data_IF_183036540432
#
_entry.id   IF_183036540432
#
_cell.length_a   1.000
_cell.length_b   1.000
_cell.length_c   1.000
_cell.angle_alpha   90.00
_cell.angle_beta   90.00
_cell.angle_gamma   90.00
#
_symmetry.space_group_name_H-M   'P 1'
#
loop_
_entity.id
_entity.type
_entity.pdbx_description
1 polymer ?
#
# COMPACT_ATOMS: atom_id res chain seq x y z
N UNK A 1 -12.11 -3.87 15.67
CA UNK A 1 -12.54 -4.08 16.24
C UNK A 1 -12.30 -6.10 15.16
N UNK A 2 -11.49 -6.68 14.88
CA UNK A 2 -11.80 -8.04 13.97
C UNK A 2 -12.96 -8.68 14.04
N UNK A 3 -13.63 -8.40 12.65
CA UNK A 3 -14.16 -9.45 11.83
C UNK A 3 -14.58 -10.91 11.63
N UNK A 4 -14.97 -11.75 12.18
CA UNK A 4 -14.84 -12.75 11.81
C UNK A 4 -15.35 -13.18 10.41
N UNK A 5 -14.79 -13.71 9.46
CA UNK A 5 -15.41 -13.78 7.88
C UNK A 5 -14.44 -15.12 7.19
N UNK A 6 -15.20 -15.97 6.46
CA UNK A 6 -14.98 -17.01 5.79
C UNK A 6 -14.87 -16.64 4.53
N UNK A 7 -13.35 -16.78 4.43
CA UNK A 7 -12.41 -16.39 3.04
C UNK A 7 -12.20 -17.60 2.24
N UNK A 8 -12.44 -18.02 1.29
CA UNK A 8 -12.07 -18.83 0.35
C UNK A 8 -10.96 -18.62 -0.56
N UNK A 9 -10.15 -19.46 -0.24
CA UNK A 9 -8.09 -19.31 -1.26
C UNK A 9 -8.39 -20.13 -1.88
N UNK A 10 -7.45 -19.73 -3.19
CA UNK A 10 -6.72 -20.70 -3.76
C UNK A 10 -6.13 -21.84 -3.00
N UNK A 11 -5.46 -22.87 -3.19
CA UNK A 11 -4.13 -24.18 -2.54
C UNK A 11 -3.04 -23.27 -2.81
N UNK A 12 -2.56 -22.47 -3.66
CA UNK A 12 -1.26 -22.37 -3.86
C UNK A 12 -1.56 -20.27 -2.88
N UNK A 13 -2.64 -20.17 -2.95
CA UNK A 13 -2.66 -18.39 -1.90
C UNK A 13 -2.75 -19.19 -0.58
N UNK A 14 -3.23 -20.24 -0.11
CA UNK A 14 -3.56 -20.59 1.22
C UNK A 14 -2.12 -21.06 1.79
N UNK A 15 -1.13 -21.84 1.05
CA UNK A 15 0.34 -22.55 1.29
C UNK A 15 1.42 -21.10 1.41
N UNK A 16 1.08 -19.81 0.81
CA UNK A 16 1.62 -19.05 0.76
C UNK A 16 1.86 -17.92 2.07
N UNK A 17 0.05 -18.16 2.61
CA UNK A 17 -0.30 -17.86 4.04
C UNK A 17 0.07 -18.65 5.11
N UNK A 18 0.28 -19.37 4.77
CA UNK A 18 0.70 -20.63 5.68
C UNK A 18 2.11 -20.06 5.67
N UNK A 19 2.71 -20.45 5.01
CA UNK A 19 4.45 -20.03 4.94
C UNK A 19 5.12 -18.87 5.47
N UNK A 20 4.36 -17.84 4.86
CA UNK A 20 4.39 -16.21 5.69
C UNK A 20 4.38 -16.60 7.18
N UNK A 21 2.74 -16.62 7.60
CA UNK A 21 2.42 -16.94 8.81
C UNK A 21 3.89 -17.53 9.91
N UNK A 22 4.39 -18.79 9.47
CA UNK A 22 5.38 -19.46 10.29
C UNK A 22 6.40 -18.40 10.47
N UNK A 23 6.99 -17.88 9.04
CA UNK A 23 8.02 -17.19 8.45
C UNK A 23 8.29 -15.76 10.18
N UNK A 24 6.78 -15.31 9.71
CA UNK A 24 7.02 -14.12 10.85
C UNK A 24 6.25 -14.26 12.13
N UNK A 25 5.72 -15.06 12.92
CA UNK A 25 4.85 -15.32 13.71
C UNK A 25 5.49 -17.10 14.62
N UNK A 26 5.90 -18.00 13.74
CA UNK A 26 6.11 -19.06 14.47
C UNK A 26 5.05 -19.74 14.30
N UNK A 27 3.82 -19.84 13.88
CA UNK A 27 2.28 -20.23 13.94
C UNK A 27 1.59 -19.59 12.27
N UNK A 28 0.76 -21.20 12.45
CA UNK A 28 -0.05 -20.85 11.72
C UNK A 28 -1.51 -20.43 11.93
N UNK A 29 -1.47 -20.04 13.07
CA UNK A 29 -2.39 -19.02 14.19
C UNK A 29 -2.51 -17.67 13.60
N UNK A 30 -1.26 -17.36 12.62
CA UNK A 30 -1.59 -16.00 12.76
C UNK A 30 -1.56 -15.68 11.12
N UNK A 31 -2.44 -16.89 10.24
CA UNK A 31 -3.10 -16.34 9.05
C UNK A 31 -3.49 -15.23 8.53
N UNK A 32 -4.82 -15.27 9.67
CA UNK A 32 -5.97 -13.79 9.78
C UNK A 32 -5.01 -12.15 9.88
N UNK A 33 -3.79 -12.55 10.57
CA UNK A 33 -3.15 -10.89 10.59
C UNK A 33 -2.09 -10.75 9.57
N UNK A 34 -1.71 -11.56 9.01
CA UNK A 34 -0.64 -11.83 8.11
C UNK A 34 -1.88 -11.33 6.36
N UNK A 35 -2.81 -11.83 6.43
CA UNK A 35 -3.51 -11.66 5.32
C UNK A 35 -4.41 -9.79 5.40
N UNK A 36 -4.66 -9.81 6.90
CA UNK A 36 -5.05 -8.77 7.33
C UNK A 36 -3.64 -7.53 6.77
N UNK A 37 -2.51 -7.65 6.93
CA UNK A 37 -1.57 -6.54 6.85
C UNK A 37 -1.15 -6.52 5.41
N UNK A 38 -1.52 -7.73 4.58
CA UNK A 38 -1.19 -8.00 2.77
C UNK A 38 -2.35 -7.07 2.50
N UNK A 39 -3.54 -7.52 2.72
CA UNK A 39 -4.54 -6.44 2.39
C UNK A 39 -4.60 -4.89 2.58
N UNK A 40 -4.07 -4.52 3.87
CA UNK A 40 -4.02 -3.52 3.86
C UNK A 40 -2.84 -2.68 3.57
N UNK A 41 -1.65 -3.42 3.20
CA UNK A 41 -0.89 -2.86 2.28
C UNK A 41 -1.17 -2.63 0.83
N UNK A 42 -1.74 -3.29 0.48
CA UNK A 42 -2.40 -3.89 -1.06
C UNK A 42 -3.67 -2.08 -1.47
N UNK A 43 -3.98 -2.19 -0.14
CA UNK A 43 -5.48 -1.36 -0.32
C UNK A 43 -4.98 0.09 0.11
N UNK A 44 -4.00 0.35 0.87
CA UNK A 44 -3.13 1.78 1.31
C UNK A 44 -3.15 2.87 0.57
N UNK A 45 -2.33 2.38 -0.14
CA UNK A 45 -1.60 3.18 -1.83
C UNK A 45 -2.93 3.41 -2.49
N UNK A 46 -3.71 2.81 -3.06
CA UNK A 46 -4.74 2.82 -3.74
C UNK A 46 -6.01 3.76 -3.35
N UNK A 47 -6.55 3.98 -2.08
CA UNK A 47 -8.08 4.46 -1.37
C UNK A 47 -7.14 5.65 -1.25
N UNK A 48 -5.74 5.85 -1.03
CA UNK A 48 -5.41 7.45 -0.60
C UNK A 48 -5.16 7.97 -2.05
N UNK A 49 -4.45 7.78 -2.73
CA UNK A 49 -4.85 8.19 -4.31
C UNK A 49 -5.97 8.53 -4.96
N UNK A 50 -6.75 7.29 -4.74
CA UNK A 50 -8.00 7.96 -5.14
C UNK A 50 -8.80 8.97 -4.28
N UNK A 51 -8.56 9.23 -3.45
CA UNK A 51 -9.33 10.40 -2.43
C UNK A 51 -8.91 11.35 -3.01
N UNK A 52 -7.22 11.52 -2.81
CA UNK A 52 -6.66 12.32 -3.03
C UNK A 52 -6.82 13.17 -4.77
N UNK A 53 -7.16 12.12 -5.56
CA UNK A 53 -7.23 12.78 -6.74
C UNK A 53 -9.12 13.48 -6.82
N UNK A 54 -9.93 12.75 -6.24
CA UNK A 54 -11.34 12.89 -5.96
C UNK A 54 -11.18 14.36 -4.81
N UNK A 55 -10.11 14.70 -4.06
CA UNK A 55 -10.40 15.90 -3.05
C UNK A 55 -10.71 17.16 -3.39
N UNK A 56 -11.42 18.09 -3.62
CA UNK A 56 -10.74 19.27 -3.83
C UNK A 56 -9.39 20.17 -4.02
N UNK A 57 -9.41 20.37 -5.22
CA UNK A 57 -8.23 20.58 -5.70
C UNK A 57 -7.14 22.03 -5.24
N UNK A 58 -6.67 21.91 -4.07
CA UNK A 58 -6.14 23.22 -3.23
C UNK A 58 -5.47 23.92 -4.42
N UNK A 59 -4.46 23.71 -5.48
CA UNK A 59 -4.05 24.17 -6.16
C UNK A 59 -4.01 23.98 -7.45
N UNK A 60 -3.84 24.39 -8.51
CA UNK A 60 -4.32 24.51 -10.20
C UNK A 60 -2.32 24.47 -10.41
N UNK A 61 -1.58 23.89 -11.67
CA UNK A 61 -0.80 23.93 -11.78
C UNK A 61 -0.36 23.48 -13.25
N UNK A 62 0.47 24.41 -13.93
CA UNK A 62 0.91 24.10 -15.17
C UNK A 62 2.00 23.03 -15.49
N UNK A 63 1.63 22.49 -16.91
CA UNK A 63 2.73 21.12 -16.78
C UNK A 63 4.24 22.01 -17.18
N UNK A 64 4.31 23.41 -17.15
CA UNK A 64 5.44 23.74 -17.56
C UNK A 64 6.07 24.44 -16.16
N UNK A 65 4.90 24.71 -14.55
CA UNK A 65 5.33 24.89 -13.92
C UNK A 65 5.96 23.86 -13.01
N UNK A 66 5.32 22.70 -13.12
CA UNK A 66 5.50 21.84 -12.68
C UNK A 66 6.98 20.96 -12.96
N UNK A 67 7.39 21.03 -14.31
CA UNK A 67 8.46 20.69 -14.81
C UNK A 67 9.76 21.66 -14.37
N UNK A 68 9.81 22.46 -14.76
CA UNK A 68 10.53 23.27 -13.74
C UNK A 68 10.67 23.03 -12.34
N UNK A 69 9.82 23.35 -11.40
CA UNK A 69 9.62 22.80 -9.72
C UNK A 69 10.43 21.17 -9.58
N UNK A 70 10.03 20.66 -10.51
CA UNK A 70 10.98 19.02 -10.47
C UNK A 70 12.15 19.35 -10.81
N UNK A 71 12.73 19.80 -12.00
CA UNK A 71 14.15 19.84 -12.46
C UNK A 71 14.76 20.65 -11.00
N UNK A 72 14.44 21.52 -10.22
CA UNK A 72 14.62 22.25 -9.05
C UNK A 72 14.81 21.51 -8.17
N UNK A 73 14.22 20.80 -7.76
CA UNK A 73 14.17 19.64 -7.01
C UNK A 73 15.32 18.33 -7.04
N UNK A 74 15.23 18.29 -7.84
CA UNK A 74 16.14 16.89 -8.74
C UNK A 74 17.84 17.42 -8.36
N UNK A 75 18.15 19.24 -8.62
CA UNK A 75 19.24 19.66 -8.39
C UNK A 75 19.38 19.71 -6.62
N UNK A 76 18.68 19.37 -6.10
CA UNK A 76 18.59 19.90 -4.42
C UNK A 76 19.47 18.59 -3.76
N UNK A 77 18.58 17.68 -4.56
CA UNK A 77 18.50 16.16 -4.19
C UNK A 77 19.88 15.47 -4.63
N UNK A 78 20.95 15.99 -5.31
CA UNK A 78 21.98 15.81 -6.11
C UNK A 78 23.63 16.15 -5.21
N UNK A 79 23.02 17.44 -4.63
CA UNK A 79 23.96 17.74 -3.49
C UNK A 79 24.01 18.26 -2.29
N UNK A 80 23.56 16.90 -1.94
CA UNK A 80 23.43 16.25 -0.10
C UNK A 80 24.88 14.98 -0.45
#
# INVERSE_FOLDING_TARGET
MPKRTTVILDDDVYENLVRESIRRYGTTRAISKVLNEILRDSLSGRRELIRLIYSEKIAEVSIEEFSEFRRELSKRLVER
#
